data_IF_149282650959
#
_entry.id   IF_149282650959
#
_cell.length_a   1.000
_cell.length_b   1.000
_cell.length_c   1.000
_cell.angle_alpha   90.00
_cell.angle_beta   90.00
_cell.angle_gamma   90.00
#
_symmetry.space_group_name_H-M   'P 1'
#
loop_
_entity.id
_entity.type
_entity.pdbx_description
1 polymer ?
#
# COMPACT_ATOMS: atom_id res chain seq x y z
N UNK A 1 5.15 8.11 9.68
CA UNK A 1 4.07 7.02 9.07
C UNK A 1 4.77 5.86 7.82
N UNK A 2 4.64 4.65 8.42
CA UNK A 2 4.99 3.95 7.86
C UNK A 2 4.29 3.00 6.31
N UNK A 3 4.78 3.36 5.49
CA UNK A 3 3.71 2.54 4.31
C UNK A 3 4.27 1.28 4.19
N UNK A 4 3.75 -0.56 3.54
CA UNK A 4 4.00 -1.28 3.63
C UNK A 4 3.11 -2.54 2.33
N UNK A 5 3.95 -2.38 1.84
CA UNK A 5 2.93 -3.41 0.62
C UNK A 5 4.00 -5.20 0.50
N UNK A 6 3.17 -6.47 0.75
CA UNK A 6 3.69 -7.51 0.40
C UNK A 6 2.69 -8.02 -0.77
N UNK A 7 3.19 -8.47 -2.14
CA UNK A 7 2.68 -9.46 -3.05
C UNK A 7 3.06 -10.77 -2.81
N UNK A 8 2.27 -11.64 -2.85
CA UNK A 8 2.75 -13.21 -2.80
C UNK A 8 2.13 -13.54 -3.92
N UNK A 9 3.25 -13.89 -5.12
CA UNK A 9 2.60 -14.09 -6.35
C UNK A 9 1.95 -15.75 -6.32
N UNK A 10 2.26 -16.91 -5.72
CA UNK A 10 1.95 -18.49 -5.59
C UNK A 10 0.64 -18.34 -4.87
N UNK A 11 -0.14 -16.96 -4.35
CA UNK A 11 -1.36 -17.61 -3.65
C UNK A 11 -1.94 -16.11 -4.46
N UNK A 12 -1.43 -15.61 -5.40
CA UNK A 12 -2.07 -14.15 -6.36
C UNK A 12 -2.66 -13.03 -4.72
N UNK A 13 -1.95 -13.32 -3.90
CA UNK A 13 -2.46 -11.96 -2.41
C UNK A 13 -1.39 -11.02 -2.08
N UNK A 14 -2.30 -9.98 -2.29
CA UNK A 14 -1.61 -8.70 -1.81
C UNK A 14 -1.96 -7.93 -0.47
N UNK A 15 -1.18 -7.58 0.24
CA UNK A 15 -1.30 -7.00 1.00
C UNK A 15 -0.96 -5.75 1.83
N UNK A 16 -1.15 -4.63 1.85
CA UNK A 16 -1.21 -3.44 2.11
C UNK A 16 -1.72 -2.70 3.88
N UNK A 17 -0.47 -2.36 4.54
CA UNK A 17 -0.13 -2.12 5.91
C UNK A 17 0.19 -0.66 6.27
N UNK A 18 -0.56 0.55 6.38
CA UNK A 18 0.05 1.69 7.04
C UNK A 18 -0.24 1.68 8.49
N UNK A 19 0.70 2.58 8.49
CA UNK A 19 0.96 2.59 10.41
C UNK A 19 1.82 3.67 11.03
N UNK A 20 1.27 4.07 11.98
CA UNK A 20 2.34 5.36 12.77
C UNK A 20 2.50 5.33 13.74
N UNK A 21 2.47 3.68 13.95
CA UNK A 21 2.62 2.99 15.26
C UNK A 21 1.63 3.07 16.45
N UNK A 22 0.98 3.65 16.46
CA UNK A 22 -0.76 3.84 17.34
C UNK A 22 -1.44 3.15 16.62
N UNK A 23 -2.05 3.59 15.49
CA UNK A 23 -3.34 3.10 14.21
C UNK A 23 -2.17 1.91 13.55
N UNK A 24 -2.65 1.03 12.97
CA UNK A 24 -2.68 -0.07 11.97
C UNK A 24 -4.05 -0.35 10.67
N UNK A 25 -3.67 0.18 10.19
CA UNK A 25 -4.76 0.18 8.79
C UNK A 25 -4.01 -0.93 7.93
N UNK A 26 -5.23 -2.28 7.43
CA UNK A 26 -4.67 -3.27 6.89
C UNK A 26 -5.22 -3.67 5.93
N UNK A 27 -5.72 -3.65 4.61
CA UNK A 27 -5.83 -4.42 3.65
C UNK A 27 -5.36 -5.63 2.90
N UNK A 28 -6.18 -5.89 2.75
CA UNK A 28 -5.82 -7.95 1.86
C UNK A 28 -6.52 -7.73 0.38
N UNK A 29 -6.08 -8.58 -0.41
CA UNK A 29 -7.06 -8.64 -1.02
C UNK A 29 -6.84 -9.80 -1.93
N UNK A 30 -7.20 -10.51 -2.95
CA UNK A 30 -6.96 -11.82 -3.78
C UNK A 30 -6.90 -11.34 -5.45
N UNK A 31 -7.93 -10.43 -5.37
CA UNK A 31 -8.26 -9.55 -6.83
C UNK A 31 -7.15 -9.18 -7.22
N UNK A 32 -7.23 -9.58 -8.99
CA UNK A 32 -6.11 -8.99 -9.75
C UNK A 32 -6.22 -7.89 -10.12
N UNK A 33 -7.63 -7.10 -9.71
CA UNK A 33 -8.12 -5.72 -10.72
C UNK A 33 -7.39 -4.83 -9.45
N UNK A 34 -7.48 -5.22 -8.22
CA UNK A 34 -6.88 -4.39 -7.52
C UNK A 34 -5.64 -4.11 -7.20
N UNK A 35 -4.65 -5.29 -7.79
CA UNK A 35 -3.23 -5.19 -8.20
C UNK A 35 -2.99 -2.99 -8.91
N UNK A 36 -3.97 -3.07 -9.91
CA UNK A 36 -3.72 -1.94 -10.66
C UNK A 36 -3.89 -0.66 -10.30
N UNK A 37 -5.08 -0.79 -9.59
CA UNK A 37 -5.31 0.40 -8.21
C UNK A 37 -4.21 0.60 -7.16
N UNK A 38 -3.81 -0.38 -6.41
CA UNK A 38 -2.79 -0.42 -5.99
C UNK A 38 -1.59 0.51 -6.54
N UNK A 39 -0.83 0.21 -7.59
CA UNK A 39 -0.08 1.00 -8.21
C UNK A 39 -0.14 2.24 -8.64
N UNK A 40 -1.50 2.45 -8.88
CA UNK A 40 -1.86 4.17 -8.50
C UNK A 40 -1.49 4.62 -7.65
N UNK A 41 -2.21 3.73 -6.56
CA UNK A 41 -1.90 4.60 -4.93
C UNK A 41 -0.67 4.61 -4.43
N UNK A 42 0.25 3.84 -5.10
CA UNK A 42 1.84 3.65 -4.38
C UNK A 42 2.50 5.14 -5.50
N UNK A 43 1.84 5.47 -6.27
CA UNK A 43 2.78 6.63 -7.42
C UNK A 43 1.81 7.95 -6.41
N UNK A 44 1.43 7.80 -6.07
CA UNK A 44 0.20 9.14 -5.47
C UNK A 44 1.34 9.41 -4.05
N UNK A 45 1.19 7.97 -3.63
CA UNK A 45 1.97 7.98 -1.88
C UNK A 45 3.08 8.55 -1.89
N UNK A 46 4.53 7.56 -2.98
CA UNK A 46 5.46 8.42 -3.42
C UNK A 46 5.39 10.15 -3.53
N UNK A 47 4.40 10.39 -4.21
CA UNK A 47 4.88 11.51 -4.70
C UNK A 47 4.38 12.66 -3.28
N UNK A 48 3.46 11.99 -2.55
CA UNK A 48 2.91 13.14 -1.55
C UNK A 48 4.22 12.89 -0.27
N UNK A 49 5.41 11.82 0.20
CA UNK A 49 5.93 11.53 0.86
C UNK A 49 7.68 12.10 0.20
N UNK A 50 7.23 12.47 -0.40
CA UNK A 50 9.11 13.09 -1.20
C UNK A 50 8.53 15.05 -1.14
N UNK A 51 7.35 15.25 -1.21
CA UNK A 51 6.97 16.44 -0.56
C UNK A 51 7.02 16.66 0.83
N UNK A 52 7.90 16.82 1.09
CA UNK A 52 8.23 17.37 2.70
C UNK A 52 6.89 18.01 3.19
N UNK A 53 6.74 18.12 4.58
CA UNK A 53 5.52 19.16 4.69
C UNK A 53 5.95 21.01 5.02
N UNK A 54 4.78 21.30 3.96
CA UNK A 54 5.43 22.62 3.81
C UNK A 54 4.98 23.30 5.21
#
# INVERSE_FOLDING_TARGET
TRYVMKYRHCDGKLVLKVTDNKVCLKFKTDQAQDAKKMEKLNNVFFTLMTRGPD
#
